data_IF_476021050036
#
_entry.id   IF_476021050036
#
_cell.length_a   1.000
_cell.length_b   1.000
_cell.length_c   1.000
_cell.angle_alpha   90.00
_cell.angle_beta   90.00
_cell.angle_gamma   90.00
#
_symmetry.space_group_name_H-M   'P 1'
#
loop_
_entity.id
_entity.type
_entity.pdbx_description
1 polymer ?
#
# COMPACT_ATOMS: atom_id res chain seq x y z
N UNK A 1 1.70 -6.32 -26.25
CA UNK A 1 0.20 -4.80 -25.06
C UNK A 1 0.13 -5.64 -23.98
N UNK A 2 -0.49 -7.11 -24.24
CA UNK A 2 -1.17 -7.98 -23.29
C UNK A 2 0.20 -7.98 -21.55
N UNK A 3 1.78 -7.56 -22.21
CA UNK A 3 2.77 -7.93 -21.52
C UNK A 3 2.63 -6.75 -20.47
N UNK A 4 2.31 -5.58 -20.54
CA UNK A 4 2.41 -4.75 -20.34
C UNK A 4 1.19 -4.61 -18.98
N UNK A 5 -0.15 -4.95 -19.66
CA UNK A 5 -0.99 -4.93 -18.91
C UNK A 5 -1.07 -5.96 -17.73
N UNK A 6 -0.65 -6.96 -18.01
CA UNK A 6 -0.53 -8.35 -17.06
C UNK A 6 0.73 -7.97 -16.41
N UNK A 7 1.74 -7.08 -16.40
CA UNK A 7 2.46 -6.85 -15.38
C UNK A 7 1.95 -5.49 -14.93
N UNK A 8 1.56 -4.37 -15.11
CA UNK A 8 0.80 -3.69 -14.11
C UNK A 8 -0.36 -4.62 -13.25
N UNK A 9 -1.55 -5.15 -13.74
CA UNK A 9 -2.43 -5.83 -12.87
C UNK A 9 -1.48 -6.33 -12.01
N UNK A 10 -1.01 -7.73 -12.15
CA UNK A 10 0.35 -8.24 -11.18
C UNK A 10 0.60 -7.61 -9.93
N UNK A 11 1.40 -6.61 -10.34
CA UNK A 11 2.17 -5.49 -9.30
C UNK A 11 1.37 -4.97 -8.41
N UNK A 12 0.04 -4.92 -9.01
CA UNK A 12 -1.18 -4.05 -8.32
C UNK A 12 -1.42 -4.99 -7.48
N UNK A 13 -1.72 -5.59 -7.75
CA UNK A 13 -2.76 -6.83 -6.75
C UNK A 13 -1.16 -7.56 -5.94
N UNK A 14 -0.14 -7.66 -6.11
CA UNK A 14 0.62 -7.79 -5.21
C UNK A 14 0.70 -6.32 -3.87
N UNK A 15 0.33 -5.87 -4.52
CA UNK A 15 0.99 -4.61 -3.31
C UNK A 15 -0.75 -4.32 -2.85
N UNK A 16 -1.92 -4.64 -3.26
CA UNK A 16 -3.18 -4.85 -2.30
C UNK A 16 -2.69 -5.89 -1.19
N UNK A 17 -2.20 -6.93 -1.65
CA UNK A 17 -1.94 -8.02 -0.53
C UNK A 17 -0.92 -7.90 0.40
N UNK A 18 0.46 -7.37 -0.08
CA UNK A 18 1.41 -6.71 0.67
C UNK A 18 1.08 -5.74 1.87
N UNK A 19 0.01 -4.87 1.42
CA UNK A 19 -0.72 -3.60 2.13
C UNK A 19 -1.56 -3.83 3.26
N UNK A 20 -2.25 -5.20 2.53
CA UNK A 20 -3.29 -5.73 3.57
C UNK A 20 -2.65 -6.12 4.67
N UNK A 21 -1.27 -7.30 4.48
CA UNK A 21 -0.80 -7.69 5.51
C UNK A 21 0.17 -6.68 6.60
N UNK A 22 0.34 -5.79 5.84
CA UNK A 22 1.76 -4.97 6.75
C UNK A 22 0.44 -4.28 7.72
N UNK A 23 -0.71 -3.59 7.29
CA UNK A 23 -1.78 -3.10 8.03
C UNK A 23 -2.09 -4.31 9.01
N UNK A 24 -2.55 -5.42 8.78
CA UNK A 24 -2.60 -6.25 9.96
C UNK A 24 -1.22 -6.55 10.65
N UNK A 25 -0.16 -6.51 10.44
CA UNK A 25 0.97 -6.62 11.81
C UNK A 25 1.50 -5.83 12.16
N UNK A 26 0.72 -4.03 11.47
CA UNK A 26 0.76 -2.95 11.71
C UNK A 26 0.01 -2.86 13.11
N UNK A 27 -0.89 -3.49 13.43
CA UNK A 27 -2.27 -3.00 14.44
C UNK A 27 -1.75 -3.63 15.58
N UNK A 28 -0.55 -4.48 15.59
CA UNK A 28 0.42 -5.41 16.91
C UNK A 28 1.38 -4.91 17.11
N UNK A 29 2.21 -4.26 16.17
CA UNK A 29 3.49 -3.34 16.73
C UNK A 29 3.34 -2.21 17.07
N UNK A 30 4.49 -2.34 17.76
CA UNK A 30 4.66 -1.16 18.32
C UNK A 30 5.76 0.38 17.30
N UNK A 31 5.02 0.92 16.54
CA UNK A 31 5.98 1.46 15.73
C UNK A 31 5.62 3.18 15.95
N UNK A 32 6.79 3.57 15.73
CA UNK A 32 7.00 4.85 15.87
C UNK A 32 6.25 5.88 14.84
N UNK A 33 6.12 7.23 15.35
CA UNK A 33 5.80 7.97 14.22
C UNK A 33 6.22 8.34 13.08
N UNK A 34 7.51 8.06 12.91
CA UNK A 34 8.94 8.51 12.34
C UNK A 34 7.99 7.10 11.02
N UNK A 35 8.11 5.92 11.81
CA UNK A 35 7.81 4.75 11.14
C UNK A 35 6.88 4.46 10.07
N UNK A 36 6.18 5.22 10.85
CA UNK A 36 4.56 5.20 10.60
C UNK A 36 4.41 6.29 8.97
N UNK A 37 4.58 7.66 9.59
CA UNK A 37 4.94 8.59 8.00
C UNK A 37 5.49 7.64 6.80
N UNK A 38 7.00 6.77 7.11
CA UNK A 38 7.58 6.99 6.10
C UNK A 38 7.28 5.46 5.20
N UNK A 39 6.03 4.84 5.99
CA UNK A 39 5.59 4.12 5.05
C UNK A 39 4.17 4.39 4.78
N UNK A 40 3.68 5.36 5.08
CA UNK A 40 2.48 6.12 4.30
C UNK A 40 2.81 6.59 3.30
N UNK A 41 4.15 7.26 2.98
CA UNK A 41 4.30 7.51 2.02
C UNK A 41 4.95 6.55 0.68
N UNK A 42 5.51 5.65 1.17
CA UNK A 42 5.51 4.62 0.57
C UNK A 42 4.45 4.15 0.07
N UNK A 43 3.37 3.87 0.20
CA UNK A 43 1.79 3.85 0.11
C UNK A 43 1.38 4.76 -1.13
N UNK A 44 1.57 5.89 -0.44
CA UNK A 44 0.76 6.51 -1.10
C UNK A 44 1.68 7.12 -2.82
N UNK A 45 2.85 6.74 -2.86
CA UNK A 45 3.67 6.63 -3.97
C UNK A 45 2.85 5.26 -5.10
N UNK A 46 2.91 4.32 -4.22
CA UNK A 46 2.22 3.01 -4.80
C UNK A 46 0.50 3.26 -5.53
N UNK A 47 0.32 3.83 -4.47
CA UNK A 47 -1.46 4.38 -4.35
C UNK A 47 -1.39 4.60 -6.01
N UNK A 48 -0.94 5.79 -6.05
CA UNK A 48 -1.01 7.07 -7.02
C UNK A 48 -0.59 6.37 -8.45
N UNK A 49 0.38 5.16 -8.55
CA UNK A 49 0.79 4.38 -9.49
C UNK A 49 0.00 3.47 -10.41
N UNK A 50 -0.65 2.91 -9.10
CA UNK A 50 -1.69 1.44 -9.42
C UNK A 50 -2.62 1.96 -8.99
N UNK A 51 -3.26 2.98 -8.59
CA UNK A 51 -4.57 3.58 -8.54
C UNK A 51 -5.06 2.72 -7.39
N UNK A 52 -4.29 2.75 -6.25
CA UNK A 52 -5.14 2.53 -5.11
C UNK A 52 -5.59 3.08 -3.59
N UNK A 53 -5.11 4.29 -4.12
CA UNK A 53 -6.00 5.41 -3.08
C UNK A 53 -6.96 5.06 -2.22
N UNK A 54 -7.88 4.74 -2.77
CA UNK A 54 -9.31 4.31 -2.05
C UNK A 54 -9.11 2.53 -1.34
N UNK A 55 -8.50 1.55 -1.80
CA UNK A 55 -8.15 0.70 -1.08
C UNK A 55 -7.43 0.76 0.36
N UNK A 56 -5.80 2.00 -0.23
CA UNK A 56 -5.35 2.13 1.23
C UNK A 56 -5.68 2.91 1.61
N UNK A 57 -6.85 3.98 1.80
CA UNK A 57 -7.38 4.57 2.65
C UNK A 57 -8.45 3.75 3.66
N UNK A 58 -8.90 2.38 3.05
CA UNK A 58 -9.60 1.94 3.86
C UNK A 58 -9.21 0.84 4.89
N UNK A 59 -7.87 0.48 4.09
CA UNK A 59 -6.86 0.05 5.45
C UNK A 59 -6.21 1.07 6.47
N UNK A 60 -6.61 2.21 6.45
CA UNK A 60 -5.91 3.17 7.36
C UNK A 60 -4.45 3.28 7.54
N UNK A 61 -3.55 3.39 5.81
CA UNK A 61 -2.46 3.51 5.95
C UNK A 61 -2.01 4.30 5.62
N UNK A 62 -2.69 5.04 4.65
CA UNK A 62 -2.68 6.58 4.81
C UNK A 62 -2.78 7.74 5.41
N UNK A 63 -1.64 8.39 5.63
CA UNK A 63 -1.56 9.38 6.66
C UNK A 63 -1.52 11.06 5.86
N UNK A 64 -2.62 11.70 6.39
CA UNK A 64 -2.66 12.80 5.40
C UNK A 64 -1.83 13.97 6.34
#
# INVERSE_FOLDING_TARGET
MSNYVKWYNDRKNFYKIFASRWAAWAEGADLSTMEVEGMSKFFKSIARRFGLIQDFAELGILVQ
#
